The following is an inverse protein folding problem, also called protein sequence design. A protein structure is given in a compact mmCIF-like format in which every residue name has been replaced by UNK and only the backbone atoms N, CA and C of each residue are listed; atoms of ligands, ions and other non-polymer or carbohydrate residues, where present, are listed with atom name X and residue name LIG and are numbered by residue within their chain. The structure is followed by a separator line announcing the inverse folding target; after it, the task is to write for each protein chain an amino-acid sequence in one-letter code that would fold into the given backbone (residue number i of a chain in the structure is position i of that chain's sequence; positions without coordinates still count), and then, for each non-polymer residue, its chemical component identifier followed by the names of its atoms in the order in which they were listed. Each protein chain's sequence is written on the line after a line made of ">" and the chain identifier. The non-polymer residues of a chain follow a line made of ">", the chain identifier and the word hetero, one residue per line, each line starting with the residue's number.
data_IF_513748004276
#
_entry.id   IF_513748004276
#
_cell.length_a   1.000
_cell.length_b   1.000
_cell.length_c   1.000
_cell.angle_alpha   90.00
_cell.angle_beta   90.00
_cell.angle_gamma   90.00
#
_symmetry.space_group_name_H-M   'P 1'
#
loop_
_entity.id
_entity.type
_entity.pdbx_description
1 polymer ?
#
# COMPACT_ATOMS: atom_id res chain seq x y z
N UNK A 1 -3.47 1.02 -45.88
CA UNK A 1 -2.77 2.38 -44.51
C UNK A 1 -2.12 1.61 -43.30
N UNK A 2 -1.40 1.13 -42.66
CA UNK A 2 -1.24 0.78 -41.63
C UNK A 2 -1.09 1.99 -40.57
N UNK A 3 -2.04 1.44 -39.41
CA UNK A 3 -1.89 2.19 -38.19
C UNK A 3 -0.61 1.65 -37.92
N UNK A 4 0.21 2.89 -37.69
CA UNK A 4 1.84 2.72 -36.75
C UNK A 4 1.44 1.86 -35.61
N UNK A 5 2.23 0.62 -35.70
CA UNK A 5 2.17 -0.18 -34.22
C UNK A 5 2.86 0.42 -33.28
N UNK A 6 1.89 1.01 -32.36
CA UNK A 6 2.60 1.83 -30.72
C UNK A 6 3.14 1.44 -30.46
N UNK A 7 4.75 1.88 -30.27
CA UNK A 7 5.75 1.02 -29.34
C UNK A 7 5.23 0.62 -28.01
N UNK A 8 5.55 -1.04 -28.07
CA UNK A 8 5.27 -2.08 -26.76
C UNK A 8 6.25 -1.68 -25.78
N UNK A 9 6.04 -1.10 -24.69
CA UNK A 9 6.99 -0.99 -23.97
C UNK A 9 6.68 -1.60 -22.26
N UNK A 10 7.84 -2.27 -21.91
CA UNK A 10 8.21 -3.00 -20.73
C UNK A 10 8.85 -2.42 -19.62
N UNK A 11 8.46 -2.25 -18.88
CA UNK A 11 9.26 -1.26 -17.53
C UNK A 11 8.65 -2.37 -16.76
N UNK A 12 10.42 -2.58 -15.90
CA UNK A 12 10.82 -3.43 -14.69
C UNK A 12 11.24 -2.51 -14.03
N UNK A 13 10.47 -2.67 -12.67
CA UNK A 13 10.04 -2.05 -11.33
C UNK A 13 10.32 -2.61 -10.30
N UNK A 14 11.80 -2.19 -9.59
CA UNK A 14 11.59 -2.79 -8.19
C UNK A 14 11.04 -2.04 -7.02
N UNK A 15 10.37 -2.95 -6.19
CA UNK A 15 10.05 -2.57 -4.72
C UNK A 15 10.96 -3.08 -3.71
N UNK A 16 11.77 -2.39 -3.35
CA UNK A 16 12.65 -2.81 -2.39
C UNK A 16 12.06 -1.53 -0.74
N UNK A 17 12.63 -1.92 0.52
CA UNK A 17 12.61 -1.33 1.49
C UNK A 17 13.05 -2.60 2.95
N UNK A 18 12.77 -1.95 4.04
CA UNK A 18 12.77 -3.37 5.07
C UNK A 18 11.20 -3.36 5.31
N UNK A 19 11.35 -4.29 6.43
CA UNK A 19 9.66 -4.77 7.12
C UNK A 19 8.82 -4.19 6.91
N UNK A 20 7.43 -3.88 7.01
CA UNK A 20 6.55 -2.94 7.00
C UNK A 20 6.12 -1.77 6.37
N UNK A 21 7.58 -1.36 5.24
CA UNK A 21 7.37 -0.62 4.25
C UNK A 21 6.45 -0.27 3.62
N UNK A 22 5.24 -1.54 3.22
CA UNK A 22 4.28 -0.94 2.65
C UNK A 22 3.91 -1.85 1.08
N UNK A 23 5.16 -2.67 0.84
CA UNK A 23 5.38 -3.26 -0.56
C UNK A 23 4.61 -4.19 -1.09
N UNK A 24 4.04 -4.47 -0.51
CA UNK A 24 2.70 -5.67 -0.67
C UNK A 24 1.72 -4.97 -1.14
N UNK A 25 1.46 -4.21 -0.30
CA UNK A 25 -0.19 -3.13 -0.82
C UNK A 25 0.38 -2.26 -1.54
N UNK A 26 2.00 -2.02 -1.73
CA UNK A 26 1.95 -1.24 -2.94
C UNK A 26 1.80 -1.70 -4.18
N UNK A 27 2.89 -3.02 -4.51
CA UNK A 27 2.27 -3.75 -5.36
C UNK A 27 0.93 -4.51 -6.25
N UNK A 28 0.21 -4.46 -5.03
CA UNK A 28 -1.66 -4.41 -5.23
C UNK A 28 -1.96 -2.90 -6.12
N UNK A 29 -1.77 -1.97 -5.35
CA UNK A 29 -2.06 -0.83 -5.47
C UNK A 29 -1.38 -0.35 -7.48
N UNK A 30 -0.23 -0.03 -7.12
CA UNK A 30 0.19 -0.39 -8.73
C UNK A 30 0.16 -1.39 -10.13
N UNK A 31 -0.33 -2.41 -9.74
CA UNK A 31 -1.05 -3.56 -10.47
C UNK A 31 -2.48 -3.04 -11.00
N UNK A 32 -3.82 -2.91 -9.86
CA UNK A 32 -4.54 -2.48 -10.23
C UNK A 32 -4.62 -1.19 -10.86
N UNK A 33 -3.72 -0.25 -10.62
CA UNK A 33 -3.51 1.23 -11.40
C UNK A 33 -3.38 0.97 -12.61
N UNK A 34 -1.97 0.46 -13.04
CA UNK A 34 -2.16 -0.04 -14.15
C UNK A 34 -2.69 -1.01 -15.31
N UNK A 35 -3.30 -1.85 -14.31
CA UNK A 35 -4.39 -2.69 -15.69
C UNK A 35 -5.94 -1.94 -16.11
N UNK A 36 -5.72 -0.66 -15.02
CA UNK A 36 -7.17 0.12 -15.46
C UNK A 36 -6.67 1.17 -16.50
N UNK A 37 -5.32 1.07 -16.51
CA UNK A 37 -4.93 2.05 -17.98
C UNK A 37 -4.54 1.36 -19.44
N UNK A 38 -4.95 -0.31 -19.01
CA UNK A 38 -4.71 -1.12 -19.75
C UNK A 38 -3.54 -2.07 -19.97
N UNK A 39 -2.65 -1.51 -19.20
CA UNK A 39 -1.14 -2.66 -19.44
C UNK A 39 -1.21 -3.98 -18.76
N UNK A 40 -0.62 -5.06 -19.34
CA UNK A 40 -0.41 -6.05 -18.40
C UNK A 40 0.56 -5.99 -17.41
N UNK A 41 0.24 -6.07 -16.31
CA UNK A 41 0.91 -6.18 -15.03
C UNK A 41 2.02 -7.65 -14.73
N UNK A 42 2.97 -8.04 -14.43
CA UNK A 42 3.33 -9.20 -13.75
C UNK A 42 4.47 -8.43 -12.50
N UNK A 43 3.75 -9.44 -11.54
CA UNK A 43 4.75 -9.28 -10.41
C UNK A 43 5.62 -10.46 -10.24
N UNK A 44 6.70 -10.33 -9.79
CA UNK A 44 7.93 -11.03 -9.47
C UNK A 44 7.67 -11.34 -7.58
N UNK A 45 7.25 -12.88 -7.68
CA UNK A 45 7.29 -13.16 -6.57
C UNK A 45 8.80 -12.54 -5.70
N UNK A 46 8.66 -12.64 -4.09
CA UNK A 46 10.00 -12.39 -3.19
C UNK A 46 10.27 -14.43 -3.58
N UNK A 47 11.76 -14.06 -4.39
CA UNK A 47 12.16 -15.55 -4.19
C UNK A 47 12.82 -15.87 -2.92
N UNK A 48 13.15 -15.26 -1.88
CA UNK A 48 13.18 -15.63 -0.61
C UNK A 48 12.44 -16.40 0.03
N UNK A 49 11.15 -15.81 -0.03
CA UNK A 49 10.46 -16.12 0.28
C UNK A 49 9.40 -17.69 -0.44
N UNK A 50 9.43 -17.86 -1.73
CA UNK A 50 9.27 -19.20 -2.26
C UNK A 50 10.83 -20.41 -1.56
N UNK A 51 11.87 -19.78 -1.41
CA UNK A 51 12.90 -20.64 -1.22
C UNK A 51 12.62 -20.81 0.61
N UNK A 52 12.77 -19.92 1.20
CA UNK A 52 12.01 -20.60 2.73
C UNK A 52 10.89 -21.04 3.10
N UNK A 53 9.68 -21.18 2.37
CA UNK A 53 8.66 -21.85 2.66
C UNK A 53 9.11 -22.96 2.23
N UNK A 54 9.39 -23.71 0.92
CA UNK A 54 10.30 -24.99 0.98
C UNK A 54 11.06 -25.43 2.05
N UNK A 55 11.10 -25.25 3.09
CA UNK A 55 11.93 -25.61 4.20
C UNK A 55 13.20 -25.05 4.41
N UNK A 56 14.01 -24.63 3.76
CA UNK A 56 14.98 -24.01 3.96
C UNK A 56 15.19 -22.56 5.37
N UNK A 57 15.93 -23.20 6.34
CA UNK A 57 16.13 -22.40 7.76
C UNK A 57 17.73 -21.86 7.40
N UNK A 58 17.59 -20.55 7.74
CA UNK A 58 18.56 -19.83 7.96
C UNK A 58 19.61 -20.99 9.27
N UNK A 59 18.98 -20.23 10.36
CA UNK A 59 19.34 -20.64 11.41
C UNK A 59 20.19 -22.26 11.68
N UNK A 60 20.01 -23.06 10.94
CA UNK A 60 20.61 -24.61 10.51
C UNK A 60 21.57 -24.57 9.32
N UNK A 61 22.23 -23.48 8.93
CA UNK A 61 23.03 -23.11 7.58
C UNK A 61 24.43 -23.39 8.22
N UNK A 62 25.45 -23.38 8.22
CA UNK A 62 26.78 -23.09 8.41
C UNK A 62 27.48 -21.87 7.60
N UNK A 63 28.46 -21.58 7.46
CA UNK A 63 28.73 -20.18 7.31
C UNK A 63 29.08 -20.62 5.68
N UNK A 64 29.84 -21.64 5.19
CA UNK A 64 29.58 -22.09 3.71
C UNK A 64 28.53 -22.48 3.31
N UNK A 65 27.26 -22.97 4.08
CA UNK A 65 26.43 -23.41 3.51
C UNK A 65 25.41 -22.22 3.12
N UNK A 66 24.99 -21.28 3.99
CA UNK A 66 25.01 -20.08 4.06
C UNK A 66 25.48 -19.12 2.76
N UNK A 67 26.62 -19.03 2.93
CA UNK A 67 27.12 -18.14 1.17
C UNK A 67 26.85 -19.04 0.12
N UNK A 68 26.76 -20.48 -0.14
CA UNK A 68 26.18 -21.48 -1.15
C UNK A 68 24.78 -20.96 -0.98
N UNK A 69 24.18 -20.78 -0.35
CA UNK A 69 22.49 -20.43 -0.47
C UNK A 69 22.18 -19.12 -1.08
N UNK A 70 23.22 -18.34 -0.09
CA UNK A 70 23.32 -16.77 -0.93
C UNK A 70 23.10 -16.78 -2.35
N UNK A 71 24.15 -17.65 -2.90
CA UNK A 71 24.51 -17.53 -4.34
C UNK A 71 23.29 -18.25 -5.44
N UNK A 72 22.73 -19.39 -4.83
CA UNK A 72 21.82 -20.05 -5.05
C UNK A 72 20.61 -19.48 -5.27
N UNK A 73 20.10 -18.27 -4.49
CA UNK A 73 19.13 -17.25 -4.02
C UNK A 73 19.06 -16.01 -5.27
N UNK A 74 20.17 -15.77 -5.07
CA UNK A 74 20.27 -14.78 -6.76
C UNK A 74 20.34 -15.27 -8.03
N UNK A 75 21.04 -16.20 -8.20
CA UNK A 75 20.66 -16.94 -9.58
C UNK A 75 19.21 -17.86 -9.55
N UNK A 76 18.49 -17.64 -8.56
CA UNK A 76 17.07 -18.47 -8.90
C UNK A 76 16.49 -16.90 -9.19
N UNK A 77 16.69 -15.73 -8.33
CA UNK A 77 15.51 -14.64 -8.21
C UNK A 77 15.98 -13.70 -9.84
N UNK A 78 17.16 -14.15 -10.86
CA UNK A 78 17.73 -13.49 -11.92
C UNK A 78 16.76 -14.26 -12.85
N UNK A 79 17.09 -15.94 -12.70
CA UNK A 79 16.24 -16.74 -13.28
C UNK A 79 14.70 -16.45 -13.69
N UNK A 80 14.19 -16.68 -12.52
CA UNK A 80 12.41 -16.24 -11.85
C UNK A 80 12.05 -14.79 -12.89
N UNK A 81 13.19 -13.66 -12.58
CA UNK A 81 12.91 -12.11 -13.19
C UNK A 81 12.87 -12.65 -15.11
N UNK A 82 14.22 -12.91 -15.50
CA UNK A 82 14.40 -13.42 -16.66
C UNK A 82 12.91 -14.16 -17.47
N UNK A 83 12.35 -15.00 -16.67
CA UNK A 83 11.22 -15.82 -17.09
C UNK A 83 10.00 -14.58 -17.37
N UNK A 84 9.71 -13.88 -16.49
CA UNK A 84 8.78 -12.92 -16.27
C UNK A 84 9.37 -11.99 -17.45
N UNK A 85 10.58 -11.51 -17.48
CA UNK A 85 10.59 -10.67 -18.95
C UNK A 85 10.35 -10.80 -20.07
N UNK A 86 10.69 -12.15 -20.43
CA UNK A 86 10.89 -12.86 -21.29
C UNK A 86 8.94 -13.08 -21.84
N UNK A 87 8.58 -13.42 -21.06
CA UNK A 87 6.68 -13.36 -21.28
C UNK A 87 6.11 -11.69 -21.61
N UNK A 88 6.85 -11.00 -20.43
CA UNK A 88 6.16 -9.65 -21.15
C UNK A 88 6.72 -9.32 -22.54
N UNK A 89 7.71 -10.18 -23.00
CA UNK A 89 8.14 -9.85 -24.51
C UNK A 89 7.00 -10.17 -25.96
N UNK A 90 6.51 -11.54 -25.21
CA UNK A 90 5.63 -11.86 -26.37
C UNK A 90 3.58 -11.54 -25.73
N UNK A 91 4.10 -10.48 -24.80
CA UNK A 91 2.57 -9.96 -24.92
C UNK A 91 2.17 -8.90 -25.60
N UNK A 92 0.79 -8.32 -25.93
CA UNK A 92 -0.03 -7.98 -27.02
C UNK A 92 0.12 -6.17 -26.90
N UNK A 93 0.71 -6.19 -25.58
CA UNK A 93 -0.15 -4.48 -24.89
C UNK A 93 0.94 -4.37 -24.26
N UNK A 94 1.58 -3.04 -23.75
CA UNK A 94 2.43 -2.12 -22.78
C UNK A 94 2.50 -3.19 -21.51
N UNK A 95 3.62 -3.87 -20.98
CA UNK A 95 3.79 -4.35 -19.37
C UNK A 95 4.57 -3.67 -18.52
N UNK A 96 4.26 -3.61 -17.69
CA UNK A 96 4.41 -3.18 -15.96
C UNK A 96 5.14 -4.90 -15.27
N UNK A 97 6.17 -5.08 -15.18
CA UNK A 97 6.67 -6.20 -14.23
C UNK A 97 7.53 -5.51 -12.95
N UNK A 98 6.97 -6.16 -11.84
CA UNK A 98 6.95 -5.39 -10.42
C UNK A 98 8.02 -6.75 -9.79
N UNK A 99 9.11 -6.42 -9.35
CA UNK A 99 9.65 -7.10 -8.24
C UNK A 99 9.73 -6.88 -6.80
N UNK A 100 9.34 -7.88 -6.48
CA UNK A 100 8.83 -7.55 -5.16
C UNK A 100 10.69 -8.11 -4.20
N UNK A 101 11.14 -6.89 -4.10
CA UNK A 101 12.72 -6.96 -4.28
C UNK A 101 13.47 -7.43 -5.08
N UNK A 102 14.80 -6.61 -5.78
CA UNK A 102 15.50 -7.05 -6.77
C UNK A 102 17.12 -7.92 -6.58
N UNK A 103 17.69 -7.79 -7.39
CA UNK A 103 19.07 -8.52 -7.58
C UNK A 103 19.80 -7.93 -6.09
N UNK A 104 19.58 -6.82 -6.29
CA UNK A 104 20.99 -5.74 -5.06
C UNK A 104 20.43 -6.21 -3.68
N UNK A 105 18.90 -6.41 -3.21
CA UNK A 105 18.78 -6.45 -2.33
C UNK A 105 19.29 -8.20 -1.63
N UNK A 106 19.80 -8.87 -2.00
CA UNK A 106 20.47 -9.90 -1.74
C UNK A 106 21.72 -9.55 -1.46
N UNK A 107 22.23 -8.41 -1.54
CA UNK A 107 23.76 -7.56 -1.42
C UNK A 107 23.60 -7.46 0.50
N UNK A 108 22.25 -7.09 1.03
CA UNK A 108 21.82 -6.36 1.96
C UNK A 108 22.38 -7.38 3.14
N UNK A 109 22.00 -9.20 2.86
CA UNK A 109 22.08 -9.91 3.64
C UNK A 109 23.62 -10.32 3.81
N UNK A 110 24.40 -10.10 3.38
CA UNK A 110 25.71 -10.47 3.66
C UNK A 110 26.71 -9.66 2.97
N UNK A 111 28.30 -9.59 4.16
CA UNK A 111 29.25 -8.96 3.94
C UNK A 111 30.04 -8.74 2.91
N UNK A 112 30.34 -7.31 2.37
CA UNK A 112 31.21 -6.72 1.40
C UNK A 112 31.83 -7.89 0.08
N UNK A 113 32.58 -7.91 0.92
CA UNK A 113 33.98 -8.90 0.80
C UNK A 113 33.30 -10.29 0.60
N UNK A 114 32.27 -10.82 0.39
CA UNK A 114 31.29 -12.60 0.16
C UNK A 114 30.50 -11.50 -1.13
N UNK A 115 30.26 -10.71 -1.29
CA UNK A 115 29.08 -9.92 -2.10
C UNK A 115 30.15 -9.79 -3.26
N UNK A 116 31.50 -9.22 -3.37
CA UNK A 116 32.25 -9.12 -4.31
C UNK A 116 33.11 -10.65 -4.96
N UNK A 117 33.55 -11.35 -4.15
CA UNK A 117 33.71 -12.78 -4.26
C UNK A 117 32.53 -13.50 -5.15
N UNK A 118 31.43 -13.10 -4.56
CA UNK A 118 30.10 -13.97 -5.08
C UNK A 118 29.94 -13.37 -6.40
N UNK A 119 30.10 -12.20 -6.84
CA UNK A 119 30.23 -10.99 -8.47
C UNK A 119 30.79 -12.18 -8.80
N UNK A 120 32.49 -11.95 -8.80
CA UNK A 120 33.66 -12.38 -9.43
C UNK A 120 33.49 -14.49 -9.76
N UNK A 121 33.05 -15.23 -8.60
CA UNK A 121 33.05 -16.16 -8.97
C UNK A 121 31.99 -16.31 -10.15
N UNK A 122 30.81 -15.52 -10.15
CA UNK A 122 29.34 -15.70 -11.05
C UNK A 122 30.11 -15.04 -12.28
N UNK A 123 30.88 -14.35 -12.68
CA UNK A 123 31.07 -13.60 -13.51
C UNK A 123 29.81 -12.23 -13.62
N UNK A 124 29.60 -11.79 -12.66
CA UNK A 124 28.52 -11.03 -12.38
C UNK A 124 29.14 -9.33 -12.12
N UNK A 125 28.29 -8.57 -12.78
CA UNK A 125 28.78 -7.26 -12.84
C UNK A 125 27.92 -6.14 -12.31
N UNK A 126 27.99 -5.39 -11.35
CA UNK A 126 27.10 -4.54 -10.27
C UNK A 126 26.24 -3.45 -11.45
N UNK A 127 26.85 -3.29 -12.76
CA UNK A 127 26.24 -2.36 -13.80
C UNK A 127 25.11 -3.10 -14.26
N UNK A 128 25.51 -4.62 -14.85
CA UNK A 128 24.14 -5.21 -15.25
C UNK A 128 23.38 -5.40 -14.48
N UNK A 129 23.50 -5.84 -13.10
CA UNK A 129 22.41 -6.47 -12.04
C UNK A 129 21.84 -5.05 -11.35
N UNK A 130 22.30 -3.98 -10.82
CA UNK A 130 21.73 -2.64 -10.55
C UNK A 130 20.83 -1.80 -12.06
N UNK A 131 21.90 -1.34 -12.92
CA UNK A 131 21.74 -0.35 -14.30
C UNK A 131 20.44 -1.17 -15.64
N UNK A 132 21.06 -2.07 -15.76
CA UNK A 132 20.75 -2.26 -17.16
C UNK A 132 19.77 -3.13 -17.04
N UNK A 133 19.23 -3.96 -15.87
CA UNK A 133 18.16 -5.45 -15.23
C UNK A 133 16.97 -4.21 -15.10
N UNK A 134 16.79 -3.14 -14.40
CA UNK A 134 15.73 -2.91 -13.77
C UNK A 134 15.70 -1.25 -14.45
N UNK A 135 14.46 -0.81 -15.06
CA UNK A 135 14.55 0.66 -15.29
C UNK A 135 14.04 1.83 -14.05
N UNK A 136 13.31 1.11 -12.61
CA UNK A 136 13.45 1.94 -11.75
C UNK A 136 13.38 1.05 -10.13
N UNK A 137 13.85 1.61 -9.52
CA UNK A 137 13.68 1.51 -8.20
C UNK A 137 13.37 1.93 -7.06
N UNK A 138 12.02 1.78 -6.42
CA UNK A 138 11.47 1.97 -5.38
C UNK A 138 11.73 2.02 -4.17
N UNK A 139 12.61 2.96 -3.32
CA UNK A 139 12.51 2.40 -1.85
C UNK A 139 11.33 2.85 -0.92
N UNK A 140 10.65 1.59 -0.59
CA UNK A 140 9.70 2.07 0.33
C UNK A 140 9.72 1.62 1.90
N UNK A 141 10.39 3.27 2.22
CA UNK A 141 10.60 3.03 3.69
C UNK A 141 10.11 2.20 5.08
N UNK A 142 10.70 1.94 5.70
CA UNK A 142 9.80 1.45 6.70
C UNK A 142 8.93 1.85 7.91
N UNK A 143 8.00 1.38 8.17
CA UNK A 143 6.95 2.03 9.40
C UNK A 143 7.92 2.29 10.44
N UNK A 144 9.14 1.72 10.90
CA UNK A 144 9.83 1.50 11.77
C UNK A 144 10.67 3.43 11.57
N UNK A 145 10.60 4.08 10.70
CA UNK A 145 11.33 5.39 10.60
C UNK A 145 10.17 6.27 10.47
N UNK A 146 10.18 6.93 11.68
CA UNK A 146 8.92 7.95 11.28
C UNK A 146 7.37 7.78 11.05
N UNK A 147 7.14 6.86 11.16
CA UNK A 147 5.95 6.08 11.51
C UNK A 147 6.15 5.05 12.72
N UNK A 148 6.56 5.08 13.32
CA UNK A 148 7.07 3.56 14.45
C UNK A 148 5.43 3.57 15.45
N UNK A 149 4.68 4.52 14.93
CA UNK A 149 3.01 4.12 15.78
C UNK A 149 2.37 2.77 15.33
N UNK A 150 2.58 2.85 13.74
CA UNK A 150 2.19 1.85 12.87
C UNK A 150 3.12 0.48 12.73
N UNK A 151 3.95 0.38 13.62
CA UNK A 151 5.04 -0.70 13.19
C UNK A 151 4.50 -1.80 14.47
N UNK A 152 3.98 -2.76 13.99
CA UNK A 152 3.21 -3.68 14.71
C UNK A 152 3.36 -5.13 14.06
N UNK A 153 4.55 -5.49 14.89
CA UNK A 153 5.07 -7.22 15.03
C UNK A 153 3.90 -8.35 15.45
N UNK A 154 2.60 -8.18 15.49
CA UNK A 154 1.79 -9.15 16.16
C UNK A 154 1.00 -9.83 15.03
N UNK A 155 0.75 -9.73 13.48
CA UNK A 155 0.09 -9.86 12.44
C UNK A 155 0.73 -10.97 11.59
N UNK A 156 2.09 -10.86 11.88
CA UNK A 156 3.26 -11.56 10.58
C UNK A 156 4.06 -12.69 11.34
N UNK A 157 4.05 -13.94 10.89
CA UNK A 157 4.15 -14.99 11.39
C UNK A 157 5.58 -15.05 11.31
N UNK A 158 6.56 -14.76 10.35
CA UNK A 158 7.86 -14.37 10.18
C UNK A 158 8.71 -13.10 10.78
N UNK A 159 8.10 -12.22 11.68
CA UNK A 159 8.52 -11.03 11.90
C UNK A 159 8.89 -11.31 13.28
N UNK A 160 10.55 -11.03 13.89
CA UNK A 160 10.47 -11.07 15.37
C UNK A 160 11.43 -10.12 15.69
N UNK A 161 11.59 -9.33 14.30
CA UNK A 161 12.66 -7.95 14.53
C UNK A 161 12.10 -6.86 15.38
N UNK A 162 12.88 -5.98 16.33
CA UNK A 162 12.33 -5.03 17.22
C UNK A 162 12.39 -4.14 15.79
N UNK A 163 12.12 -2.31 17.02
CA UNK A 163 12.38 -1.04 15.20
C UNK A 163 13.60 -0.79 15.24
N UNK A 164 14.38 -1.11 15.88
CA UNK A 164 15.81 -0.68 15.61
C UNK A 164 16.64 -1.59 14.50
N UNK A 165 16.17 -2.57 14.74
CA UNK A 165 16.38 -3.81 13.42
C UNK A 165 15.68 -3.64 12.34
N UNK A 166 14.52 -3.07 12.58
CA UNK A 166 13.62 -2.75 11.34
C UNK A 166 14.24 -1.11 10.34
N UNK A 167 15.07 -0.28 11.54
CA UNK A 167 15.15 0.59 10.36
C UNK A 167 17.02 -0.09 9.82
N UNK A 168 17.59 -0.39 10.65
CA UNK A 168 18.47 -0.97 10.50
C UNK A 168 18.66 -2.12 8.76
N UNK A 169 17.36 -2.27 8.68
CA UNK A 169 17.46 -3.59 7.39
C UNK A 169 16.81 -2.30 6.33
N UNK A 170 16.15 -1.61 7.06
CA UNK A 170 15.89 -0.47 5.70
C UNK A 170 16.99 0.34 5.08
N UNK A 171 17.59 0.65 6.23
CA UNK A 171 18.88 1.36 6.04
C UNK A 171 19.95 0.32 4.62
N UNK A 172 19.82 -0.63 5.40
CA UNK A 172 20.62 -1.76 4.14
C UNK A 172 20.04 -1.73 2.80
N UNK A 173 18.58 -2.10 3.21
CA UNK A 173 18.25 -2.46 1.74
C UNK A 173 18.17 -1.14 0.67
N UNK A 174 18.28 0.02 1.36
CA UNK A 174 18.30 1.49 0.59
C UNK A 174 19.67 1.37 0.15
N UNK A 175 21.07 0.93 1.09
CA UNK A 175 21.97 0.95 0.69
C UNK A 175 22.48 0.13 -1.13
N UNK A 176 21.45 -0.93 -0.60
CA UNK A 176 22.03 -1.65 -1.84
C UNK A 176 21.73 -1.30 -3.27
N UNK A 177 21.02 0.05 -3.51
CA UNK A 177 20.35 0.15 -4.61
C UNK A 177 21.09 1.60 -4.54
N UNK A 178 22.27 1.93 -3.96
CA UNK A 178 22.79 3.42 -4.11
C UNK A 178 24.25 3.29 -5.15
N UNK A 179 23.47 4.24 -6.75
CA UNK A 179 24.20 4.59 -7.85
C UNK A 179 23.51 3.97 -8.69
N UNK A 180 22.27 3.41 -8.60
CA UNK A 180 21.05 3.65 -9.74
C UNK A 180 20.44 4.47 -10.39
N UNK A 181 20.94 5.07 -11.57
CA UNK A 181 20.53 5.95 -12.02
C UNK A 181 18.54 6.69 -12.00
N UNK A 182 18.05 5.72 -11.41
CA UNK A 182 16.72 6.06 -10.89
C UNK A 182 16.29 5.32 -10.36
N UNK A 183 16.41 5.97 -9.10
CA UNK A 183 16.24 5.09 -7.45
C UNK A 183 15.19 6.36 -6.99
N UNK A 184 14.10 5.77 -6.57
CA UNK A 184 13.33 6.82 -5.77
C UNK A 184 12.88 6.64 -4.21
N UNK A 185 12.91 7.37 -3.09
CA UNK A 185 12.54 7.25 -1.96
C UNK A 185 11.04 8.08 -1.62
N UNK A 186 10.00 6.81 -0.77
CA UNK A 186 8.93 6.93 -0.49
C UNK A 186 9.01 6.81 0.67
N UNK A 187 9.48 8.33 1.11
CA UNK A 187 9.51 8.26 3.30
C UNK A 187 7.70 7.70 3.72
N UNK A 188 7.66 8.24 4.84
CA UNK A 188 6.29 8.06 6.19
C UNK A 188 6.15 9.69 6.12
N UNK A 189 6.41 10.49 5.36
CA UNK A 189 5.84 12.16 5.62
C UNK A 189 4.57 12.50 5.19
N UNK A 190 3.59 11.27 4.59
CA UNK A 190 2.07 11.66 4.90
C UNK A 190 1.66 10.40 4.97
N UNK A 191 0.20 10.64 5.49
CA UNK A 191 -0.62 9.35 5.74
C UNK A 191 -0.13 7.81 4.82
N UNK A 192 -0.54 6.65 4.85
CA UNK A 192 -0.33 6.12 4.44
C UNK A 192 -0.82 5.69 3.09
N UNK A 193 -2.25 6.23 2.51
CA UNK A 193 -2.62 6.64 1.21
C UNK A 193 -1.56 7.68 0.17
N UNK A 194 -1.23 8.70 1.19
CA UNK A 194 -0.56 9.82 0.35
C UNK A 194 1.06 8.99 0.28
N UNK A 195 1.60 8.18 1.01
CA UNK A 195 2.54 7.38 0.99
C UNK A 195 2.59 6.65 -0.88
N UNK A 196 1.49 5.71 -0.64
CA UNK A 196 0.70 5.13 -1.88
C UNK A 196 0.54 5.35 -3.52
N UNK A 197 0.10 6.76 -3.02
CA UNK A 197 -0.15 8.10 -3.99
C UNK A 197 1.13 8.70 -4.61
N UNK A 198 2.18 8.72 -4.10
CA UNK A 198 3.83 9.51 -4.35
C UNK A 198 4.50 8.02 -5.04
N UNK A 199 4.34 6.87 -4.54
CA UNK A 199 5.02 5.65 -5.19
C UNK A 199 4.58 5.62 -6.60
N UNK A 200 2.96 5.49 -6.61
CA UNK A 200 1.87 5.75 -7.54
C UNK A 200 2.83 6.52 -9.09
N UNK A 201 2.92 8.44 -8.29
CA UNK A 201 3.24 9.19 -8.85
C UNK A 201 4.72 9.25 -9.34
N UNK A 202 5.33 8.57 -8.98
CA UNK A 202 7.12 8.32 -9.20
C UNK A 202 7.21 7.22 -10.26
N UNK A 203 6.56 6.58 -9.93
CA UNK A 203 6.27 5.25 -11.70
C UNK A 203 5.95 5.97 -12.90
N UNK A 204 4.69 6.75 -12.84
CA UNK A 204 4.02 7.52 -13.89
C UNK A 204 5.00 8.28 -14.38
N UNK A 205 5.43 9.28 -13.47
CA UNK A 205 6.15 10.38 -14.04
C UNK A 205 7.68 9.90 -14.80
N UNK A 206 8.11 8.36 -14.23
CA UNK A 206 9.82 7.93 -14.95
C UNK A 206 8.88 7.35 -16.04
N UNK A 207 7.66 6.94 -16.34
CA UNK A 207 6.93 6.19 -17.47
C UNK A 207 6.50 7.35 -18.50
N UNK A 208 6.75 8.62 -18.22
CA UNK A 208 5.96 10.05 -18.88
C UNK A 208 4.73 9.74 -19.16
N UNK A 209 3.46 8.89 -18.26
CA UNK A 209 2.18 8.50 -18.29
C UNK A 209 1.93 9.90 -17.70
N UNK A 210 0.78 10.39 -18.79
CA UNK A 210 -0.41 11.37 -17.94
C UNK A 210 -1.26 11.04 -17.11
N UNK A 211 -1.07 11.59 -15.94
CA UNK A 211 -1.80 10.87 -15.00
C UNK A 211 -3.22 11.52 -15.06
N UNK A 212 -2.90 12.98 -15.57
CA UNK A 212 -4.13 14.20 -15.34
C UNK A 212 -4.09 14.02 -13.98
N UNK A 213 -5.10 14.32 -12.86
CA UNK A 213 -5.31 14.44 -11.76
C UNK A 213 -5.37 13.73 -10.89
N UNK A 214 -4.99 12.18 -11.36
CA UNK A 214 -5.30 11.02 -10.27
C UNK A 214 -4.25 10.76 -9.60
N UNK A 215 -3.10 11.37 -9.65
CA UNK A 215 -2.11 10.81 -8.74
C UNK A 215 -1.26 12.19 -7.99
N UNK A 216 -1.93 14.04 -7.84
CA UNK A 216 -1.46 14.77 -7.31
C UNK A 216 -1.63 15.05 -5.83
N UNK A 217 -1.19 15.22 -5.46
CA UNK A 217 -1.11 15.15 -3.54
C UNK A 217 -2.81 15.71 -3.21
N UNK A 218 -3.39 16.01 -3.49
CA UNK A 218 -4.74 16.67 -3.48
C UNK A 218 -6.11 15.82 -4.08
N UNK A 219 -5.39 14.72 -4.54
CA UNK A 219 -6.42 13.85 -5.40
C UNK A 219 -7.38 13.31 -4.30
N UNK A 220 -8.48 13.24 -4.05
CA UNK A 220 -9.36 12.79 -3.26
C UNK A 220 -10.02 11.83 -4.01
N UNK A 221 -10.90 10.86 -3.15
CA UNK A 221 -11.92 9.73 -3.72
C UNK A 221 -13.54 10.89 -3.80
N UNK A 222 -13.79 10.76 -4.61
CA UNK A 222 -15.14 11.35 -4.61
C UNK A 222 -16.60 10.29 -5.00
N UNK A 223 -17.76 10.17 -4.12
CA UNK A 223 -18.65 9.58 -4.70
C UNK A 223 -20.10 10.52 -4.56
N UNK A 224 -20.74 9.58 -5.38
CA UNK A 224 -22.41 10.72 -6.01
C UNK A 224 -22.89 9.16 -5.84
N UNK A 225 -24.39 9.71 -5.66
CA UNK A 225 -25.15 9.02 -5.41
C UNK A 225 -26.29 9.55 -7.11
N UNK A 226 -26.50 8.25 -7.66
CA UNK A 226 -26.96 8.74 -9.38
C UNK A 226 -28.45 8.01 -9.45
N UNK A 227 -29.05 8.61 -9.76
CA UNK A 227 -30.67 8.64 -10.04
C UNK A 227 -30.75 7.70 -11.14
N UNK A 228 -31.93 6.55 -10.57
CA UNK A 228 -31.66 5.69 -11.83
C UNK A 228 -33.52 6.27 -12.96
N UNK A 229 -33.43 5.55 -13.82
CA UNK A 229 -32.84 4.91 -14.55
C UNK A 229 -31.55 5.28 -15.44
N UNK A 230 -30.91 4.71 -15.53
CA UNK A 230 -29.14 4.36 -16.46
C UNK A 230 -29.88 4.91 -17.90
N UNK A 231 -29.47 5.70 -18.76
CA UNK A 231 -29.32 5.58 -20.15
C UNK A 231 -28.85 4.49 -20.64
N UNK A 232 -29.22 4.10 -21.48
CA UNK A 232 -28.68 3.12 -22.89
C UNK A 232 -27.31 2.85 -22.77
N UNK A 233 -26.66 1.88 -22.89
CA UNK A 233 -25.74 1.49 -23.15
C UNK A 233 -24.95 2.11 -24.00
N UNK A 234 -25.52 2.09 -25.48
CA UNK A 234 -24.62 3.18 -26.52
C UNK A 234 -24.71 4.71 -26.10
N UNK A 235 -24.84 5.16 -25.19
CA UNK A 235 -24.97 6.57 -24.91
C UNK A 235 -23.45 6.64 -23.89
N UNK A 236 -22.58 5.43 -23.43
CA UNK A 236 -21.66 5.03 -22.58
C UNK A 236 -20.49 4.88 -23.66
N UNK A 237 -19.29 5.55 -23.38
CA UNK A 237 -17.85 5.58 -23.84
C UNK A 237 -17.65 3.98 -23.81
N UNK A 238 -16.54 3.94 -24.17
CA UNK A 238 -16.08 2.18 -24.41
C UNK A 238 -15.85 2.37 -22.67
N UNK A 239 -16.20 0.71 -22.26
CA UNK A 239 -16.37 0.32 -20.79
C UNK A 239 -16.38 -1.05 -20.99
N UNK A 240 -15.93 -1.04 -19.43
CA UNK A 240 -16.27 -2.67 -18.84
C UNK A 240 -16.61 -2.86 -17.71
N UNK A 241 -17.78 -4.21 -17.95
CA UNK A 241 -18.44 -4.17 -16.48
C UNK A 241 -17.45 -5.59 -15.86
N UNK A 242 -17.96 -5.15 -14.61
CA UNK A 242 -17.58 -6.18 -13.97
C UNK A 242 -18.24 -7.44 -12.61
N UNK A 243 -18.61 -7.97 -12.32
CA UNK A 243 -19.53 -8.81 -11.27
C UNK A 243 -17.93 -8.40 -10.05
N UNK A 244 -18.81 -7.50 -9.35
CA UNK A 244 -18.29 -7.58 -7.98
C UNK A 244 -19.08 -7.86 -6.72
N UNK A 245 -18.21 -8.74 -6.14
CA UNK A 245 -19.14 -9.65 -4.55
C UNK A 245 -18.16 -9.24 -3.50
N UNK A 246 -18.85 -8.73 -2.24
CA UNK A 246 -18.14 -8.19 -0.87
C UNK A 246 -19.12 -8.94 0.29
N UNK A 247 -18.50 -9.77 0.92
CA UNK A 247 -18.62 -10.88 2.16
C UNK A 247 -17.58 -9.71 3.55
N UNK A 248 -18.74 -9.36 4.43
CA UNK A 248 -17.98 -8.77 5.76
C UNK A 248 -18.25 -10.36 6.39
N UNK A 249 -16.39 -10.33 7.17
CA UNK A 249 -16.45 -11.35 8.15
C UNK A 249 -16.14 -11.45 9.31
N UNK A 250 -16.18 -11.98 10.31
CA UNK A 250 -16.43 -11.56 11.84
C UNK A 250 -14.83 -11.58 12.28
N UNK A 251 -15.05 -10.38 13.16
CA UNK A 251 -13.49 -10.26 13.61
C UNK A 251 -14.26 -10.05 15.22
N UNK A 252 -12.85 -10.67 16.28
CA UNK A 252 -12.97 -10.20 17.28
C UNK A 252 -12.17 -8.89 17.80
N UNK A 253 -11.78 -7.97 17.21
CA UNK A 253 -11.17 -6.76 17.36
C UNK A 253 -12.20 -5.68 16.77
N UNK A 254 -12.13 -4.82 17.27
CA UNK A 254 -13.18 -3.61 16.26
C UNK A 254 -12.83 -3.08 14.82
N UNK A 255 -11.71 -4.40 14.01
CA UNK A 255 -11.23 -3.99 12.58
C UNK A 255 -12.42 -4.79 11.98
N UNK A 256 -12.52 -4.05 10.67
CA UNK A 256 -13.38 -4.69 10.03
C UNK A 256 -12.87 -5.22 8.88
N UNK A 257 -13.25 -6.78 8.45
CA UNK A 257 -12.95 -7.56 7.35
C UNK A 257 -13.88 -7.75 6.60
N UNK A 258 -13.21 -7.73 5.27
CA UNK A 258 -14.05 -7.72 4.56
C UNK A 258 -13.36 -8.72 3.31
N UNK A 259 -14.21 -9.66 2.32
CA UNK A 259 -13.20 -10.28 1.53
C UNK A 259 -13.85 -9.97 -0.09
N UNK A 260 -13.51 -9.47 -1.19
CA UNK A 260 -14.28 -9.14 -2.47
C UNK A 260 -13.41 -10.20 -3.72
N UNK A 261 -14.60 -10.39 -3.98
CA UNK A 261 -14.29 -11.29 -5.09
C UNK A 261 -14.65 -10.54 -6.68
N UNK A 262 -14.28 -9.97 -7.37
CA UNK A 262 -14.32 -9.21 -8.37
C UNK A 262 -13.91 -9.77 -9.91
N UNK A 263 -14.40 -10.21 -11.23
CA UNK A 263 -14.31 -10.54 -11.82
C UNK A 263 -15.17 -10.28 -13.13
N UNK A 264 -15.13 -11.04 -14.52
CA UNK A 264 -15.53 -10.83 -15.52
C UNK A 264 -15.27 -12.44 -16.34
N UNK A 265 -16.33 -12.76 -17.19
CA UNK A 265 -16.70 -13.53 -17.83
C UNK A 265 -16.10 -15.11 -17.19
N UNK A 266 -16.15 -15.57 -15.93
CA UNK A 266 -15.70 -16.49 -15.01
C UNK A 266 -14.84 -16.70 -14.71
N UNK A 267 -13.91 -15.52 -14.86
CA UNK A 267 -12.33 -15.15 -14.18
C UNK A 267 -12.38 -14.20 -12.87
N UNK A 268 -11.90 -14.48 -11.86
CA UNK A 268 -12.16 -13.84 -10.58
C UNK A 268 -10.83 -13.73 -10.09
N UNK A 269 -10.97 -12.04 -9.20
CA UNK A 269 -9.56 -11.94 -8.31
C UNK A 269 -10.42 -11.88 -7.03
N UNK A 270 -9.28 -12.04 -5.90
CA UNK A 270 -10.33 -12.22 -4.43
C UNK A 270 -9.13 -11.77 -3.71
N UNK A 271 -9.50 -9.89 -2.90
CA UNK A 271 -8.94 -9.48 -1.79
C UNK A 271 -9.32 -9.75 -0.57
N UNK A 272 -8.46 -9.91 0.27
CA UNK A 272 -9.05 -9.84 1.76
C UNK A 272 -8.80 -8.47 2.73
N UNK A 273 -9.27 -7.72 2.93
CA UNK A 273 -9.18 -6.51 3.27
C UNK A 273 -9.59 -6.11 4.86
N UNK A 274 -8.66 -5.93 5.91
CA UNK A 274 -8.61 -5.70 7.27
C UNK A 274 -8.55 -3.67 7.25
N UNK A 275 -9.54 -3.52 7.71
CA UNK A 275 -9.43 -2.49 8.15
C UNK A 275 -9.28 -1.98 9.53
N UNK A 276 -8.27 -1.78 9.95
CA UNK A 276 -7.88 -0.95 11.72
C UNK A 276 -8.34 0.01 12.38
N UNK A 277 -9.49 0.06 12.88
CA UNK A 277 -10.04 1.19 13.73
C UNK A 277 -9.19 1.13 14.80
N UNK A 278 -8.94 2.61 14.73
CA UNK A 278 -8.39 3.54 16.35
C UNK A 278 -7.21 3.20 16.92
N UNK A 279 -6.42 3.07 15.51
CA UNK A 279 -4.85 3.43 15.53
C UNK A 279 -4.44 4.57 16.15
N UNK A 280 -3.16 4.62 16.90
CA UNK A 280 -2.23 6.02 17.13
C UNK A 280 -2.27 6.70 16.29
N UNK A 281 -2.36 8.23 16.83
CA UNK A 281 -3.45 9.20 16.21
C UNK A 281 -4.64 9.80 15.36
N UNK A 282 -5.60 8.33 15.63
CA UNK A 282 -6.66 8.58 15.38
C UNK A 282 -6.95 7.99 13.69
N UNK A 283 -5.93 7.64 13.32
CA UNK A 283 -5.73 6.85 11.75
C UNK A 283 -6.60 5.47 11.33
N UNK A 284 -7.16 5.55 10.49
CA UNK A 284 -7.76 4.49 9.77
C UNK A 284 -7.06 3.88 8.67
N UNK A 285 -6.10 2.56 9.15
CA UNK A 285 -5.62 1.77 8.24
C UNK A 285 -6.05 0.61 7.44
N UNK A 286 -5.97 0.10 6.08
CA UNK A 286 -6.80 -0.40 5.07
C UNK A 286 -5.58 -1.24 4.80
N UNK A 287 -5.49 -2.46 5.73
CA UNK A 287 -4.77 -3.45 4.83
C UNK A 287 -5.32 -4.29 3.98
N UNK A 288 -4.61 -4.60 2.69
CA UNK A 288 -5.13 -5.37 1.36
C UNK A 288 -4.34 -6.47 1.01
N UNK A 289 -4.77 -7.89 1.08
CA UNK A 289 -4.16 -8.86 0.81
C UNK A 289 -4.82 -9.74 -0.36
N UNK A 290 -3.81 -9.90 -1.06
CA UNK A 290 -4.44 -10.87 -2.42
C UNK A 290 -4.37 -12.22 -2.15
N UNK A 291 -5.77 -12.88 -2.24
CA UNK A 291 -5.85 -14.09 -1.55
C UNK A 291 -6.05 -15.15 -3.41
N UNK A 292 -5.99 -16.80 -2.93
CA UNK A 292 -6.55 -17.56 -4.08
C UNK A 292 -7.87 -18.05 -3.69
N UNK A 293 -8.24 -18.77 -5.28
CA UNK A 293 -9.84 -19.16 -4.46
C UNK A 293 -9.98 -19.81 -3.53
N UNK A 294 -9.61 -21.09 -3.06
CA UNK A 294 -9.02 -21.92 -2.08
C UNK A 294 -9.50 -21.29 -0.64
N UNK A 295 -8.56 -20.62 -0.34
CA UNK A 295 -8.02 -18.84 0.74
C UNK A 295 -9.79 -18.57 0.49
N UNK A 296 -9.94 -17.72 -0.39
CA UNK A 296 -11.52 -17.00 -0.56
C UNK A 296 -12.57 -17.84 -0.02
N UNK A 297 -12.95 -19.43 -0.28
CA UNK A 297 -14.06 -19.94 -0.13
C UNK A 297 -13.67 -20.60 1.65
N UNK A 298 -12.45 -20.71 2.53
CA UNK A 298 -12.19 -20.98 3.17
C UNK A 298 -12.73 -20.30 4.11
N UNK A 299 -12.23 -18.49 4.09
CA UNK A 299 -13.06 -17.37 4.85
C UNK A 299 -14.26 -17.28 4.51
N UNK A 300 -14.55 -17.60 3.72
CA UNK A 300 -15.97 -16.99 3.92
C UNK A 300 -16.97 -18.18 4.56
N UNK A 301 -16.75 -19.13 5.13
CA UNK A 301 -16.50 -19.86 6.81
C UNK A 301 -16.72 -18.71 7.62
N UNK A 302 -16.44 -17.84 7.58
CA UNK A 302 -16.26 -16.89 8.81
C UNK A 302 -17.14 -15.57 8.48
N UNK A 303 -18.34 -15.82 7.35
CA UNK A 303 -18.68 -14.98 7.19
C UNK A 303 -19.94 -14.02 8.50
N UNK A 304 -19.80 -12.65 8.33
CA UNK A 304 -20.64 -12.17 9.58
C UNK A 304 -22.28 -12.08 9.09
N UNK A 305 -22.93 -12.85 10.41
CA UNK A 305 -23.91 -12.71 10.26
C UNK A 305 -25.18 -11.50 10.28
N UNK A 306 -24.34 -11.05 10.83
CA UNK A 306 -24.76 -9.01 11.10
C UNK A 306 -24.63 -8.72 9.74
N UNK A 307 -24.06 -8.71 8.76
CA UNK A 307 -24.32 -8.44 7.24
C UNK A 307 -25.08 -9.23 6.27
N UNK A 308 -25.43 -8.61 5.21
CA UNK A 308 -25.51 -9.26 4.02
C UNK A 308 -24.37 -9.59 3.13
N UNK A 309 -24.06 -10.11 2.23
CA UNK A 309 -23.64 -10.08 1.04
C UNK A 309 -23.46 -9.40 0.19
N UNK A 310 -22.70 -8.22 -0.45
CA UNK A 310 -23.42 -7.40 -1.61
C UNK A 310 -22.68 -7.59 -3.19
N UNK A 311 -23.85 -8.11 -3.28
CA UNK A 311 -23.72 -8.04 -5.18
C UNK A 311 -23.68 -6.67 -6.01
N UNK A 312 -22.76 -6.29 -6.44
CA UNK A 312 -22.37 -5.47 -7.72
C UNK A 312 -22.31 -5.59 -9.20
N UNK A 313 -22.81 -5.10 -10.06
CA UNK A 313 -22.44 -4.70 -11.73
C UNK A 313 -21.79 -3.45 -11.41
N UNK A 314 -20.19 -3.39 -11.45
CA UNK A 314 -19.12 -2.07 -11.86
C UNK A 314 -18.74 -2.12 -13.04
N UNK A 315 -19.29 -1.03 -13.76
CA UNK A 315 -19.07 -0.51 -14.78
C UNK A 315 -18.06 0.59 -14.94
N UNK A 316 -17.10 0.15 -15.09
CA UNK A 316 -15.51 0.63 -15.83
C UNK A 316 -15.91 1.46 -16.57
N UNK A 317 -15.41 3.05 -16.60
CA UNK A 317 -15.25 3.70 -18.30
C UNK A 317 -14.57 5.22 -18.29
N UNK A 318 -14.27 5.43 -19.18
CA UNK A 318 -13.44 7.26 -18.78
C UNK A 318 -14.37 7.90 -19.81
N UNK A 319 -14.44 9.07 -19.24
CA UNK A 319 -14.73 10.63 -19.73
C UNK A 319 -14.37 11.65 -19.45
N UNK A 320 -13.86 12.91 -20.21
CA UNK A 320 -13.37 13.84 -19.78
C UNK A 320 -11.81 13.61 -19.85
N UNK A 321 -11.09 12.55 -19.35
CA UNK A 321 -9.85 11.89 -19.14
C UNK A 321 -9.82 11.76 -17.87
N UNK A 322 -11.69 11.32 -17.33
CA UNK A 322 -11.51 11.59 -16.22
C UNK A 322 -12.05 9.88 -15.90
N UNK A 323 -11.60 8.82 -14.66
CA UNK A 323 -11.95 7.25 -14.90
C UNK A 323 -13.05 7.27 -13.63
N UNK A 324 -14.08 6.68 -14.16
CA UNK A 324 -15.19 6.25 -13.37
C UNK A 324 -15.54 4.77 -12.89
N UNK A 325 -16.18 4.74 -11.87
CA UNK A 325 -16.21 3.49 -11.15
C UNK A 325 -17.94 3.86 -11.47
N UNK A 326 -19.18 3.14 -11.79
CA UNK A 326 -20.21 2.75 -11.74
C UNK A 326 -20.62 1.49 -11.18
N UNK A 327 -21.05 1.58 -9.73
CA UNK A 327 -21.57 0.57 -8.66
C UNK A 327 -22.85 0.47 -8.93
N UNK A 328 -24.30 -0.63 -9.78
CA UNK A 328 -25.03 -0.70 -9.85
C UNK A 328 -24.94 -2.04 -8.60
N UNK A 329 -26.09 -1.67 -7.92
CA UNK A 329 -26.19 -2.86 -6.67
C UNK A 329 -27.42 -3.67 -7.09
N UNK A 330 -27.45 -4.93 -7.04
CA UNK A 330 -27.94 -6.06 -7.60
C UNK A 330 -28.14 -6.93 -6.42
N UNK A 331 -29.76 -7.41 -7.02
CA UNK A 331 -30.33 -8.48 -5.85
C UNK A 331 -29.54 -9.91 -5.83
N UNK A 332 -29.37 -10.64 -4.84
CA UNK A 332 -29.77 -10.46 -3.30
C UNK A 332 -29.24 -8.91 -2.68
N UNK A 333 -30.17 -8.21 -2.26
CA UNK A 333 -29.48 -7.29 -1.61
C UNK A 333 -29.90 -6.28 -0.61
N UNK A 334 -30.18 -5.58 0.72
CA UNK A 334 -30.90 -5.40 1.53
C UNK A 334 -31.98 -4.22 1.02
N UNK A 335 -33.22 -3.67 1.57
CA UNK A 335 -33.69 -3.24 0.40
C UNK A 335 -33.96 -1.76 0.46
N UNK A 336 -33.07 -0.88 1.42
CA UNK A 336 -32.48 0.37 0.86
C UNK A 336 -31.49 0.50 -0.23
N UNK A 337 -30.97 -1.03 -0.31
CA UNK A 337 -29.73 -1.31 -1.67
C UNK A 337 -30.74 -1.24 -3.02
N UNK A 338 -31.63 -1.38 -2.63
CA UNK A 338 -32.72 -1.72 -4.23
C UNK A 338 -32.68 -0.53 -4.81
N UNK A 339 -32.36 -0.80 -5.91
CA UNK A 339 -31.89 0.34 -7.09
C UNK A 339 -30.87 1.30 -7.39
N UNK A 340 -29.86 1.23 -6.18
CA UNK A 340 -29.29 2.18 -5.87
C UNK A 340 -28.14 2.25 -6.33
N UNK A 341 -27.23 2.83 -7.34
CA UNK A 341 -26.45 3.20 -8.03
C UNK A 341 -25.40 4.36 -7.57
N UNK A 342 -24.50 3.77 -7.61
CA UNK A 342 -22.67 4.98 -6.98
C UNK A 342 -21.93 5.17 -7.67
N UNK A 343 -21.64 6.34 -8.28
CA UNK A 343 -20.27 7.08 -8.75
C UNK A 343 -19.53 7.28 -8.27
N UNK A 344 -18.25 6.41 -8.41
CA UNK A 344 -17.27 6.35 -7.62
C UNK A 344 -15.79 7.23 -8.59
N UNK A 345 -14.95 7.97 -8.52
CA UNK A 345 -13.86 8.93 -8.74
C UNK A 345 -13.15 9.13 -7.99
N UNK A 346 -11.74 9.38 -8.80
CA UNK A 346 -10.60 9.82 -7.85
C UNK A 346 -10.39 10.97 -8.53
N UNK A 347 -10.15 12.47 -7.79
CA UNK A 347 -9.86 14.01 -8.69
C UNK A 347 -9.10 14.92 -7.57
N UNK A 348 -8.20 15.59 -8.30
CA UNK A 348 -8.00 16.42 -7.45
C UNK A 348 -8.55 18.64 -7.59
N UNK A 349 -9.38 17.83 -8.57
CA UNK A 349 -10.22 19.22 -9.00
C UNK A 349 -11.33 20.00 -8.21
N UNK A 350 -11.21 21.28 -7.85
CA UNK A 350 -12.26 21.97 -6.82
C UNK A 350 -13.70 21.52 -7.56
N UNK A 351 -14.78 21.58 -6.34
CA UNK A 351 -16.04 21.15 -6.64
C UNK A 351 -16.68 21.58 -8.21
N UNK A 352 -16.05 23.05 -8.41
CA UNK A 352 -16.30 23.90 -9.49
C UNK A 352 -16.47 23.11 -10.76
N UNK A 353 -14.99 22.99 -11.08
CA UNK A 353 -13.91 22.33 -12.04
C UNK A 353 -14.28 21.19 -12.35
N UNK A 354 -14.62 20.29 -11.35
CA UNK A 354 -15.20 18.92 -11.37
C UNK A 354 -16.18 18.19 -12.13
N UNK A 355 -17.09 19.40 -12.34
CA UNK A 355 -18.87 19.80 -12.70
C UNK A 355 -19.03 19.59 -14.09
N UNK A 356 -17.55 20.18 -14.34
CA UNK A 356 -17.89 19.98 -15.87
C UNK A 356 -17.18 19.01 -16.47
N UNK A 357 -16.16 17.98 -15.99
CA UNK A 357 -15.76 16.69 -16.27
C UNK A 357 -16.62 15.67 -15.64
N UNK A 358 -17.67 15.72 -15.00
CA UNK A 358 -18.72 14.89 -14.40
C UNK A 358 -19.31 14.67 -15.96
N UNK A 359 -19.32 13.12 -15.93
CA UNK A 359 -20.36 12.30 -17.00
C UNK A 359 -22.11 13.30 -17.06
N UNK A 360 -21.91 13.94 -17.80
CA UNK A 360 -23.08 14.81 -18.34
C UNK A 360 -24.28 13.47 -18.44
N UNK A 361 -24.03 12.71 -19.15
CA UNK A 361 -25.34 11.97 -19.64
C UNK A 361 -25.67 11.10 -18.45
N UNK A 362 -25.03 11.09 -17.58
CA UNK A 362 -25.87 10.48 -15.81
C UNK A 362 -26.84 11.46 -15.38
N UNK A 363 -27.83 11.21 -14.65
CA UNK A 363 -28.51 11.89 -13.85
C UNK A 363 -27.81 12.14 -12.26
N UNK A 364 -26.63 12.39 -11.79
CA UNK A 364 -26.59 12.51 -10.68
C UNK A 364 -27.08 13.54 -9.81
N UNK A 365 -27.52 12.88 -8.89
CA UNK A 365 -28.26 13.31 -7.26
C UNK A 365 -27.73 14.32 -6.84
N UNK A 366 -26.45 14.00 -5.96
CA UNK A 366 -26.07 14.60 -5.15
C UNK A 366 -24.50 13.61 -4.70
N UNK A 367 -23.69 14.89 -4.23
CA UNK A 367 -22.38 14.21 -3.88
C UNK A 367 -23.01 13.47 -2.48
N UNK A 368 -21.96 12.52 -2.60
CA UNK A 368 -22.12 11.42 -0.99
C UNK A 368 -21.07 11.15 -0.34
N UNK A 369 -19.99 11.65 -0.73
CA UNK A 369 -18.70 11.27 -0.16
C UNK A 369 -18.34 11.51 1.45
N UNK A 370 -18.19 10.61 2.19
CA UNK A 370 -17.64 10.93 3.63
C UNK A 370 -19.43 10.65 4.38
N UNK A 371 -20.58 9.93 3.40
CA UNK A 371 -21.69 10.11 4.10
C UNK A 371 -21.83 8.44 4.94
N UNK A 372 -21.77 7.95 6.28
CA UNK A 372 -21.90 6.92 6.73
C UNK A 372 -23.14 6.15 5.86
N UNK A 373 -23.98 6.87 5.82
CA UNK A 373 -25.87 6.31 4.97
C UNK A 373 -25.11 5.27 3.32
N UNK A 374 -23.99 6.58 2.87
CA UNK A 374 -23.90 5.29 1.58
C UNK A 374 -21.72 4.99 1.79
N UNK A 375 -21.66 4.42 3.46
CA UNK A 375 -20.43 3.47 3.27
C UNK A 375 -21.32 2.16 3.22
N UNK A 376 -20.13 1.21 2.21
CA UNK A 376 -20.63 -0.29 2.40
C UNK A 376 -20.90 -1.12 3.29
N UNK A 377 -20.26 -0.44 4.77
CA UNK A 377 -19.89 -1.46 5.81
C UNK A 377 -21.45 -1.00 6.34
N UNK A 378 -22.00 0.01 6.49
CA UNK A 378 -23.52 -0.21 6.82
C UNK A 378 -24.71 -0.12 5.75
N UNK A 379 -24.12 -0.23 4.46
CA UNK A 379 -25.07 -0.64 3.57
C UNK A 379 -25.24 -2.11 3.69
N UNK A 380 -24.29 -3.05 3.96
CA UNK A 380 -24.47 -4.44 4.70
C UNK A 380 -25.55 -4.70 5.61
N UNK A 381 -25.46 -3.93 6.64
CA UNK A 381 -25.92 -4.16 8.02
C UNK A 381 -27.23 -4.70 8.04
N UNK A 382 -27.22 -5.72 8.16
CA UNK A 382 -28.71 -6.69 8.57
C UNK A 382 -29.66 -5.48 9.70
N UNK A 383 -29.33 -5.15 10.68
CA UNK A 383 -30.25 -4.52 11.06
C UNK A 383 -30.75 -2.54 10.58
N UNK A 384 -31.41 -2.05 11.64
CA UNK A 384 -32.07 -1.05 10.98
C UNK A 384 -31.28 -0.08 11.54
N UNK A 385 -30.41 1.15 11.00
CA UNK A 385 -29.30 2.22 11.49
C UNK A 385 -29.66 2.74 12.33
N UNK A 386 -31.34 2.93 12.61
CA UNK A 386 -31.44 4.09 13.65
C UNK A 386 -31.53 2.73 14.80
N UNK A 387 -31.69 2.09 15.05
CA UNK A 387 -31.57 1.16 16.49
C UNK A 387 -30.24 0.59 16.49
N UNK A 388 -29.27 0.24 15.34
CA UNK A 388 -28.22 -0.71 15.63
C UNK A 388 -27.10 -0.17 16.38
N UNK A 389 -26.51 -0.88 17.36
CA UNK A 389 -25.00 -0.28 18.14
C UNK A 389 -23.85 -0.16 16.97
N UNK A 390 -24.00 -1.12 15.72
CA UNK A 390 -22.95 -1.13 14.62
C UNK A 390 -23.10 -0.36 13.49
N UNK A 391 -23.73 0.75 13.84
CA UNK A 391 -23.71 1.62 12.91
C UNK A 391 -22.48 2.31 12.63
N UNK A 392 -21.72 2.73 11.84
CA UNK A 392 -20.51 3.14 12.03
C UNK A 392 -21.00 4.91 11.53
N UNK A 393 -20.43 5.96 12.64
CA UNK A 393 -20.57 7.13 12.17
C UNK A 393 -19.50 7.39 11.92
N UNK A 394 -18.18 7.01 11.74
CA UNK A 394 -16.87 8.00 11.64
C UNK A 394 -16.80 6.94 10.20
N UNK A 395 -17.05 7.60 9.31
CA UNK A 395 -16.34 7.66 8.46
C UNK A 395 -15.09 8.27 7.64
N UNK A 396 -14.10 8.34 7.76
CA UNK A 396 -13.01 9.34 7.96
C UNK A 396 -12.94 10.08 6.78
N UNK A 397 -13.17 11.54 6.88
CA UNK A 397 -13.58 12.31 6.17
C UNK A 397 -12.04 12.93 6.57
N UNK A 398 -11.10 13.31 5.41
CA UNK A 398 -9.84 13.82 5.90
C UNK A 398 -10.32 15.47 5.97
N UNK A 399 -10.69 15.71 7.33
CA UNK A 399 -10.30 17.34 7.20
C UNK A 399 -9.35 17.46 7.72
N UNK A 400 -9.05 18.67 6.83
CA UNK A 400 -6.97 19.13 6.71
C UNK A 400 -7.39 19.70 8.22
N UNK A 401 -5.97 19.61 8.97
CA UNK A 401 -5.56 20.23 10.13
C UNK A 401 -6.45 21.92 10.34
N UNK A 402 -6.68 21.99 10.49
CA UNK A 402 -7.51 23.20 11.20
C UNK A 402 -8.67 23.18 11.44
N UNK A 403 -8.73 22.82 12.88
CA UNK A 403 -9.84 22.53 14.05
C UNK A 403 -9.44 21.67 15.01
N UNK A 404 -8.92 21.64 16.15
CA UNK A 404 -8.58 21.05 17.13
C UNK A 404 -9.33 22.20 18.38
N UNK A 405 -10.02 22.12 19.25
CA UNK A 405 -10.94 22.69 20.04
C UNK A 405 -10.00 22.71 21.17
N UNK A 406 -9.77 23.96 21.29
CA UNK A 406 -8.97 24.07 22.53
C UNK A 406 -9.32 22.68 24.09
N UNK A 407 -8.45 22.38 24.53
CA UNK A 407 -8.86 21.29 25.35
C UNK A 407 -8.52 22.28 26.73
N UNK A 408 -9.21 22.44 26.90
CA UNK A 408 -9.57 23.11 28.39
C UNK A 408 -9.26 22.13 29.71
N UNK A 409 -8.02 22.90 30.12
CA UNK A 409 -7.58 22.06 31.33
C UNK A 409 -8.65 22.18 32.67
N UNK A 410 -9.34 21.03 33.17
CA UNK A 410 -10.18 20.55 33.86
C UNK A 410 -9.18 20.81 35.11
N UNK A 411 -8.49 21.87 35.88
CA UNK A 411 -7.89 21.45 37.40
C UNK A 411 -8.62 21.06 38.33
N UNK A 412 -8.34 19.57 38.62
CA UNK A 412 -8.89 18.54 39.91
C UNK A 412 -8.11 19.45 40.86
N UNK A 413 -8.73 20.28 42.00
CA UNK A 413 -7.80 20.91 43.20
C UNK A 413 -7.94 19.80 44.05
N UNK A 414 -6.44 19.75 44.69
CA UNK A 414 -6.33 19.71 46.17
C UNK A 414 -4.92 20.79 46.42
N UNK A 415 -6.55 21.17 47.51
CA UNK A 415 -6.05 22.29 48.34
C UNK A 415 -4.91 21.45 49.54
N UNK A 416 -3.62 22.12 49.93
CA UNK A 416 -3.23 22.34 50.87
C UNK A 416 -1.75 22.81 51.16
N UNK A 417 -1.45 23.98 51.51
CA UNK A 417 0.14 24.21 52.35
C UNK A 417 1.14 25.17 51.70
N UNK A 418 0.69 26.36 52.14
CA UNK A 418 1.31 27.55 52.88
C UNK A 418 3.09 27.56 52.53
N UNK A 419 3.52 28.70 51.35
CA UNK A 419 4.02 29.91 52.06
C UNK A 419 4.81 30.21 50.47
N UNK A 420 4.56 31.81 50.66
CA UNK A 420 5.41 32.66 50.10
C UNK A 420 7.07 32.40 50.06
N UNK A 421 7.46 32.69 49.02
CA UNK A 421 8.47 34.37 48.84
C UNK A 421 9.16 34.64 47.46
N UNK A 422 9.50 35.90 47.35
CA UNK A 422 9.66 36.38 45.95
C UNK A 422 11.28 36.08 46.30
N UNK A 423 12.21 36.49 44.94
CA UNK A 423 13.18 36.85 44.39
C UNK A 423 13.86 36.12 43.44
N UNK A 424 14.27 37.32 42.25
CA UNK A 424 14.68 38.19 41.95
C UNK A 424 16.28 37.54 41.66
N UNK A 425 16.45 37.21 40.23
CA UNK A 425 18.07 37.61 39.99
C UNK A 425 19.26 37.75 40.75
N UNK A 426 20.22 37.08 40.13
CA UNK A 426 21.88 37.05 40.74
C UNK A 426 22.74 35.98 39.34
N UNK A 427 23.29 36.60 38.35
CA UNK A 427 24.64 36.18 37.77
C UNK A 427 25.58 35.78 39.09
N UNK A 428 26.41 34.99 38.51
CA UNK A 428 27.74 35.46 38.03
C UNK A 428 28.56 34.07 37.93
N UNK A 429 29.27 34.04 36.62
CA UNK A 429 30.66 33.00 36.18
C UNK A 429 31.45 32.54 37.07
N UNK A 430 32.42 31.62 36.99
CA UNK A 430 34.12 31.37 37.49
C UNK A 430 34.32 29.54 37.02
N UNK A 431 35.17 29.40 36.55
CA UNK A 431 36.05 29.22 36.63
C UNK A 431 36.37 27.20 36.75
N UNK A 432 36.59 26.49 35.57
CA UNK A 432 38.19 26.03 35.98
C UNK A 432 38.06 24.84 36.50
N UNK A 433 38.68 23.57 36.21
CA UNK A 433 39.69 23.31 35.43
C UNK A 433 39.67 21.66 34.72
N UNK A 434 40.74 21.31 33.87
CA UNK A 434 41.73 20.82 33.63
C UNK A 434 41.16 19.02 33.79
N UNK A 435 42.09 18.45 32.88
CA UNK A 435 42.38 16.92 32.86
C UNK A 435 41.74 15.21 31.96
N UNK A 436 41.76 15.07 31.12
CA UNK A 436 43.37 14.30 30.51
C UNK A 436 43.09 13.02 30.27
N UNK A 437 43.13 12.98 28.85
CA UNK A 437 44.07 11.40 28.82
C UNK A 437 43.60 10.22 28.72
N UNK A 438 42.80 9.53 27.96
CA UNK A 438 43.50 7.74 27.86
C UNK A 438 42.51 7.18 27.04
N UNK A 439 43.25 6.45 25.85
CA UNK A 439 42.92 6.08 25.13
C UNK A 439 42.54 4.13 25.20
N UNK A 440 41.40 3.48 24.84
CA UNK A 440 41.80 1.94 24.60
C UNK A 440 40.62 2.15 24.37
N UNK A 441 39.69 1.51 22.64
CA UNK A 441 40.30 -0.10 22.35
C UNK A 441 39.08 -1.04 22.80
N UNK A 442 38.64 -1.75 21.15
CA UNK A 442 37.84 -2.96 21.56
C UNK A 442 36.28 -2.41 21.18
N UNK A 443 36.03 -2.77 19.64
CA UNK A 443 34.72 -3.06 19.39
C UNK A 443 34.37 -4.91 19.67
N UNK A 444 33.26 -4.66 20.16
CA UNK A 444 32.52 -6.12 20.57
C UNK A 444 31.88 -6.43 19.24
N UNK A 445 31.96 -7.70 18.71
CA UNK A 445 31.32 -8.35 17.65
C UNK A 445 30.07 -8.52 18.75
N UNK A 446 28.90 -8.62 17.41
CA UNK A 446 27.55 -8.64 17.49
C UNK A 446 27.07 -10.23 17.52
N UNK A 447 27.03 -10.53 19.01
CA UNK A 447 25.91 -11.48 19.38
C UNK A 447 24.82 -11.54 18.84
N UNK A 448 24.04 -12.45 18.16
CA UNK A 448 22.81 -12.89 17.70
C UNK A 448 21.92 -13.06 18.79
N UNK A 449 21.17 -12.53 18.89
CA UNK A 449 19.08 -13.12 19.49
C UNK A 449 18.12 -12.22 19.11
N UNK A 450 17.46 -11.76 18.50
CA UNK A 450 16.17 -13.34 18.08
C UNK A 450 15.33 -12.31 16.91
#
# INVERSE_FOLDING_TARGET
>A
METPRKEKRIYRLVLTGGPCGGKTTGQSRLSTFFENLGWKVFRVPETASVLLSGGIKFGDLKEEEAYKFQENLLKTMIQIEDTFFELAKTCGRHCLIICDRGAMDASAFISKEKWERLMKDNNWNSVELRDNRYNQIIHMVSAANGAEEFYTTEDHSCRSEGVELARELDDNAAAAWIGHPYFDVIDNSTDFEGKMRRMIGSVCQKMAIDTGDRLLQNSRKLKFLVKGPLPSDDVFPRFQDFEVVHTYLHSNSPNQVRLRKRGQKGYFSYIHTVRRQRQPGGQVVEVKTQINHRDYINMLAQKDKSHFTIYKKRRCFLVNNQYFQLDIYEEPSHPRCKGMILLETYTTLEVTNLGKRLPQFINIEKEVTGDPNYSMYNLSLREDWKTSKKFCTVTAIIKDAEDLPAHEMKHNGHQNGISKCSMMNGHIKGLSDKNGIKTNGGLPTISNKV
#
